data_IF_794779383023
#
_entry.id   IF_794779383023
#
_cell.length_a   1.000
_cell.length_b   1.000
_cell.length_c   1.000
_cell.angle_alpha   90.00
_cell.angle_beta   90.00
_cell.angle_gamma   90.00
#
_symmetry.space_group_name_H-M   'P 1'
#
loop_
_entity.id
_entity.type
_entity.pdbx_description
1 polymer ?
#
# COMPACT_ATOMS: atom_id res chain seq x y z
N UNK A 1 15.12 -6.52 -7.90
CA UNK A 1 14.39 -7.52 -7.95
C UNK A 1 12.97 -7.07 -8.01
N UNK A 2 12.47 -7.69 -8.94
CA UNK A 2 10.64 -7.14 -8.78
C UNK A 2 9.79 -8.38 -8.70
N UNK A 3 8.99 -8.03 -8.27
CA UNK A 3 7.85 -8.85 -7.58
C UNK A 3 6.70 -7.94 -7.99
N UNK A 4 6.15 -9.24 -8.56
CA UNK A 4 4.03 -8.45 -9.11
C UNK A 4 3.33 -9.55 -8.15
N UNK A 5 2.65 -8.95 -7.54
CA UNK A 5 1.46 -9.25 -6.48
C UNK A 5 -0.14 -8.91 -7.36
N UNK A 6 -0.45 -10.12 -7.63
CA UNK A 6 -2.13 -9.91 -7.97
C UNK A 6 -2.91 -10.83 -7.25
N UNK A 7 -4.25 -10.79 -7.22
CA UNK A 7 -4.97 -10.94 -6.75
C UNK A 7 -6.59 -10.09 -6.66
N UNK A 8 -7.56 -10.77 -6.66
CA UNK A 8 -9.00 -10.16 -6.78
C UNK A 8 -9.31 -8.92 -5.90
N UNK A 9 -10.69 -8.31 -6.47
CA UNK A 9 -10.68 -6.64 -5.05
C UNK A 9 -10.73 -7.68 -3.75
N UNK A 10 -10.46 -7.02 -2.37
CA UNK A 10 -10.02 -7.53 -1.25
C UNK A 10 -9.58 -8.67 -0.68
N UNK A 11 -8.75 -9.35 -2.00
CA UNK A 11 -8.20 -10.79 -1.30
C UNK A 11 -7.11 -10.40 -0.96
N UNK A 12 -6.46 -9.54 0.10
CA UNK A 12 -5.29 -8.98 1.30
C UNK A 12 -4.11 -8.73 0.18
N UNK A 13 -4.31 -8.67 -0.97
CA UNK A 13 -2.82 -8.85 -1.99
C UNK A 13 -1.86 -7.47 -1.02
N UNK A 14 -2.94 -6.57 -0.89
CA UNK A 14 -1.54 -5.06 -0.73
C UNK A 14 -1.03 -5.92 1.02
N UNK A 15 -1.75 -5.82 1.39
CA UNK A 15 -0.90 -6.20 3.23
C UNK A 15 0.03 -7.65 2.77
N UNK A 16 -0.05 -8.47 2.11
CA UNK A 16 0.76 -9.37 1.55
C UNK A 16 1.97 -8.54 0.80
N UNK A 17 1.82 -8.10 -0.33
CA UNK A 17 3.31 -6.93 -1.10
C UNK A 17 3.40 -6.10 0.29
N UNK A 18 3.12 -5.75 1.21
CA UNK A 18 4.09 -4.68 1.88
C UNK A 18 4.22 -5.55 2.48
N UNK A 19 4.12 -6.87 3.59
CA UNK A 19 5.09 -7.75 4.02
C UNK A 19 6.20 -8.16 3.41
N UNK A 20 6.26 -8.62 2.71
CA UNK A 20 7.21 -9.01 0.71
C UNK A 20 8.68 -7.73 1.38
N UNK A 21 7.62 -6.28 0.86
CA UNK A 21 8.45 -5.39 0.46
C UNK A 21 9.34 -5.35 1.73
N UNK A 22 8.73 -5.31 2.95
CA UNK A 22 9.50 -4.86 4.39
C UNK A 22 10.48 -6.04 4.87
N UNK A 23 10.30 -7.52 4.21
CA UNK A 23 11.06 -8.41 4.75
C UNK A 23 12.54 -7.77 3.22
N UNK A 24 12.53 -7.32 2.55
CA UNK A 24 13.23 -7.22 1.38
C UNK A 24 14.36 -6.00 1.28
N UNK A 25 13.33 -5.13 1.92
CA UNK A 25 14.42 -3.78 2.48
C UNK A 25 15.11 -3.89 3.45
N UNK A 26 14.47 -4.58 4.68
CA UNK A 26 15.62 -4.99 6.11
C UNK A 26 16.06 -3.65 6.50
N UNK A 27 17.10 -3.11 6.81
CA UNK A 27 17.24 -1.89 7.04
C UNK A 27 17.43 -0.84 6.22
N UNK A 28 17.09 -0.80 4.67
CA UNK A 28 16.80 0.07 3.89
C UNK A 28 15.96 0.85 3.95
N UNK A 29 15.52 1.98 3.57
CA UNK A 29 14.38 2.94 2.82
C UNK A 29 13.57 2.50 2.32
N UNK A 30 11.99 2.22 2.48
CA UNK A 30 10.75 1.85 2.32
C UNK A 30 9.45 2.72 2.31
N UNK A 31 9.34 2.61 0.52
CA UNK A 31 8.67 3.66 0.28
C UNK A 31 7.32 3.04 -0.38
N UNK A 32 5.96 3.71 -0.30
CA UNK A 32 4.84 3.51 -0.69
C UNK A 32 4.18 4.49 -1.53
N UNK A 33 4.06 4.14 -2.72
CA UNK A 33 3.64 5.04 -3.76
C UNK A 33 1.88 4.74 -3.97
N UNK A 34 0.89 4.93 -2.93
CA UNK A 34 -0.48 4.80 -2.86
C UNK A 34 -0.87 5.30 -4.17
N UNK A 35 -1.50 5.03 -5.24
CA UNK A 35 -2.60 5.48 -5.83
C UNK A 35 -3.45 5.12 -6.51
N UNK A 36 -4.34 4.67 -5.61
CA UNK A 36 -5.33 4.18 -5.16
C UNK A 36 -6.72 5.59 -5.27
N UNK A 37 -7.29 6.12 -6.12
CA UNK A 37 -8.37 6.96 -6.63
C UNK A 37 -9.66 7.02 -5.25
N UNK A 38 -10.00 7.96 -4.77
CA UNK A 38 -11.40 8.07 -3.76
C UNK A 38 -12.17 8.16 -4.14
N UNK A 39 -13.02 7.44 -4.34
CA UNK A 39 -14.44 7.61 -4.58
C UNK A 39 -15.79 7.38 -3.58
N UNK A 40 -16.45 8.30 -3.24
CA UNK A 40 -17.79 8.14 -1.81
C UNK A 40 -16.79 7.60 -0.85
N UNK A 41 -17.60 7.09 0.19
CA UNK A 41 -17.51 7.12 1.58
C UNK A 41 -16.62 5.39 1.47
N UNK A 42 -17.04 4.25 1.02
CA UNK A 42 -16.36 3.50 0.58
C UNK A 42 -14.90 3.86 0.50
N UNK A 43 -14.63 4.37 -0.43
CA UNK A 43 -13.11 4.60 -0.83
C UNK A 43 -12.41 5.35 0.10
N UNK A 44 -13.20 6.30 1.27
CA UNK A 44 -12.10 6.98 2.35
C UNK A 44 -11.92 5.92 3.33
N UNK A 45 -12.88 4.84 3.66
CA UNK A 45 -12.98 4.25 4.84
C UNK A 45 -11.74 2.70 4.08
N UNK A 46 -12.18 2.30 2.67
CA UNK A 46 -10.58 1.71 2.04
C UNK A 46 -9.30 2.42 2.42
N UNK A 47 -9.51 3.75 2.18
CA UNK A 47 -7.89 4.22 2.69
C UNK A 47 -7.69 4.55 4.07
N UNK A 48 -8.70 4.74 4.51
CA UNK A 48 -8.20 4.12 6.17
C UNK A 48 -7.70 3.47 6.45
N UNK A 49 -8.25 2.04 6.22
CA UNK A 49 -7.98 1.11 6.55
C UNK A 49 -6.49 0.68 5.57
N UNK A 50 -6.04 1.20 4.74
CA UNK A 50 -4.96 0.62 4.02
C UNK A 50 -3.51 1.58 5.01
N UNK A 51 -4.00 2.74 5.52
CA UNK A 51 -3.13 3.73 6.52
C UNK A 51 -2.65 2.81 7.53
N UNK A 52 -3.80 1.70 8.15
CA UNK A 52 -3.83 1.17 9.74
C UNK A 52 -2.75 0.14 8.77
N UNK A 53 -3.24 -0.39 8.05
CA UNK A 53 -2.04 -1.67 7.68
C UNK A 53 -0.77 -1.07 7.59
N UNK A 54 -0.25 0.22 6.90
CA UNK A 54 0.86 0.37 7.18
C UNK A 54 1.42 1.11 8.12
N UNK A 55 0.71 1.62 8.98
CA UNK A 55 1.43 1.78 10.40
C UNK A 55 2.23 1.23 10.77
N UNK A 56 3.60 1.80 11.07
CA UNK A 56 4.60 0.95 12.22
C UNK A 56 5.12 -0.14 11.41
N UNK A 57 5.31 0.08 9.53
CA UNK A 57 5.79 -1.00 8.99
C UNK A 57 7.16 -0.02 8.40
N UNK A 58 7.55 1.10 8.84
CA UNK A 58 8.37 2.15 8.09
C UNK A 58 8.18 2.42 6.78
N UNK A 59 7.14 2.27 6.69
CA UNK A 59 7.05 3.28 4.83
C UNK A 59 6.62 4.46 4.83
N UNK A 60 7.23 5.16 4.26
CA UNK A 60 7.87 6.40 3.80
C UNK A 60 6.34 6.77 2.78
N UNK A 61 5.15 7.07 3.00
CA UNK A 61 4.08 7.10 1.99
C UNK A 61 3.64 8.35 1.34
N UNK A 62 3.47 8.12 0.14
CA UNK A 62 3.11 9.19 -1.21
C UNK A 62 1.70 8.82 -1.46
N UNK A 63 0.83 10.12 -1.20
CA UNK A 63 -0.75 9.70 -1.69
C UNK A 63 -0.42 9.69 -3.55
N UNK A 64 -0.65 9.27 -4.18
CA UNK A 64 -0.47 9.84 -5.54
C UNK A 64 -1.90 9.28 -6.03
N UNK A 65 -2.82 9.47 -5.70
CA UNK A 65 -4.01 9.48 -7.21
C UNK A 65 -4.45 9.03 -8.84
N UNK A 66 -3.46 10.40 -8.84
CA UNK A 66 -3.26 10.67 -9.87
C UNK A 66 -2.43 12.14 -10.46
N UNK A 67 -0.98 12.11 -11.14
CA UNK A 67 -0.97 13.17 -11.63
C UNK A 67 -2.04 13.56 -12.97
N UNK A 68 -2.78 14.71 -12.95
CA UNK A 68 -2.86 15.19 -13.96
C UNK A 68 -2.34 15.76 -14.73
#
# INVERSE_FOLDING_TARGET
MMVVVTGASGSGKSEYAEGVAVKLAGKGDLYYLATMRVYGEEGVRRVERHRKLRAGKGFQTAECPVKV
#
